data_IF_489288705704
#
_entry.id   IF_489288705704
#
_cell.length_a   1.000
_cell.length_b   1.000
_cell.length_c   1.000
_cell.angle_alpha   90.00
_cell.angle_beta   90.00
_cell.angle_gamma   90.00
#
_symmetry.space_group_name_H-M   'P 1'
#
loop_
_entity.id
_entity.type
_entity.pdbx_description
1 polymer ?
#
# COMPACT_ATOMS: atom_id res chain seq x y z
N UNK A 1 24.50 -1.55 -35.88
CA UNK A 1 24.76 -2.97 -35.42
C UNK A 1 26.07 -2.99 -34.48
N UNK A 2 26.20 -2.00 -33.61
CA UNK A 2 27.19 -2.35 -32.41
C UNK A 2 25.75 -1.63 -30.90
N UNK A 3 26.28 -2.95 -30.13
CA UNK A 3 25.27 -3.37 -28.66
C UNK A 3 24.14 -4.16 -28.79
N UNK A 4 24.05 -4.75 -29.81
CA UNK A 4 23.01 -6.11 -29.61
C UNK A 4 21.41 -5.63 -28.66
N UNK A 5 21.14 -4.48 -28.23
CA UNK A 5 20.14 -3.66 -27.67
C UNK A 5 18.80 -3.98 -28.76
N UNK A 6 17.90 -4.71 -29.17
CA UNK A 6 16.36 -4.43 -29.46
C UNK A 6 16.25 -3.49 -28.73
N UNK A 7 15.95 -2.44 -29.47
CA UNK A 7 15.05 -1.06 -29.29
C UNK A 7 13.54 -0.77 -30.06
N UNK A 8 12.44 -1.13 -29.10
CA UNK A 8 11.43 -0.91 -29.82
C UNK A 8 10.59 0.66 -29.57
N UNK A 9 10.40 0.72 -31.11
CA UNK A 9 9.86 2.30 -31.28
C UNK A 9 8.52 2.23 -31.57
N UNK A 10 7.68 2.93 -30.59
CA UNK A 10 6.01 2.31 -30.60
C UNK A 10 6.02 3.79 -31.43
N UNK A 11 5.33 3.66 -32.90
CA UNK A 11 4.59 5.00 -33.21
C UNK A 11 3.37 5.03 -33.14
N UNK A 12 2.65 4.64 -32.21
CA UNK A 12 1.47 4.28 -31.60
C UNK A 12 0.80 3.86 -30.77
N UNK A 13 0.56 3.77 -29.45
CA UNK A 13 0.00 3.05 -28.53
C UNK A 13 -1.55 2.85 -28.13
N UNK A 14 -2.01 2.36 -28.77
CA UNK A 14 -3.54 2.04 -28.51
C UNK A 14 -4.08 0.91 -27.34
N UNK A 15 -4.49 1.45 -26.53
CA UNK A 15 -4.69 0.59 -25.24
C UNK A 15 -5.95 -0.10 -25.86
N UNK A 16 -5.65 -1.27 -26.12
CA UNK A 16 -6.34 -2.25 -26.63
C UNK A 16 -6.78 -3.16 -25.22
N UNK A 17 -7.98 -2.99 -24.69
CA UNK A 17 -8.52 -4.04 -23.22
C UNK A 17 -8.68 -2.69 -22.13
N UNK A 18 -8.21 -1.59 -22.37
CA UNK A 18 -8.62 -0.76 -21.65
C UNK A 18 -9.83 -0.17 -20.59
N UNK A 19 -10.59 -0.41 -22.56
CA UNK A 19 -12.23 0.46 -22.35
C UNK A 19 -12.91 -0.33 -21.19
N UNK A 20 -13.07 -1.56 -21.15
CA UNK A 20 -13.52 -2.62 -20.76
C UNK A 20 -13.15 -1.91 -19.12
N UNK A 21 -12.02 -2.05 -18.77
CA UNK A 21 -11.33 -1.42 -17.09
C UNK A 21 -12.24 0.03 -17.14
N UNK A 22 -11.45 1.17 -17.44
CA UNK A 22 -12.15 2.28 -17.41
C UNK A 22 -13.78 2.50 -17.46
N UNK A 23 -14.77 1.66 -18.27
CA UNK A 23 -15.92 1.70 -18.13
C UNK A 23 -16.19 1.20 -16.49
N UNK A 24 -15.74 0.25 -15.83
CA UNK A 24 -15.97 -0.33 -14.38
C UNK A 24 -15.38 0.89 -13.52
N UNK A 25 -14.19 1.73 -13.99
CA UNK A 25 -13.71 2.21 -12.78
C UNK A 25 -14.86 3.60 -12.74
N UNK A 26 -15.22 3.87 -14.07
CA UNK A 26 -16.64 4.98 -14.05
C UNK A 26 -17.51 4.61 -13.25
N UNK A 27 -17.98 3.32 -13.60
CA UNK A 27 -19.31 2.57 -12.69
C UNK A 27 -18.92 3.14 -11.51
N UNK A 28 -17.87 2.46 -10.90
CA UNK A 28 -17.44 2.17 -9.27
C UNK A 28 -17.63 3.46 -8.85
N UNK A 29 -16.70 4.47 -9.33
CA UNK A 29 -16.46 5.95 -8.90
C UNK A 29 -18.26 6.63 -8.52
N UNK A 30 -18.62 6.21 -9.74
CA UNK A 30 -20.23 6.97 -9.63
C UNK A 30 -20.65 6.46 -8.51
N UNK A 31 -20.81 5.25 -8.51
CA UNK A 31 -21.84 4.28 -7.45
C UNK A 31 -21.18 5.06 -5.67
N UNK A 32 -19.87 4.96 -5.68
CA UNK A 32 -19.11 5.62 -4.39
C UNK A 32 -19.22 6.79 -4.42
N UNK A 33 -19.22 7.48 -5.56
CA UNK A 33 -19.86 8.98 -5.02
C UNK A 33 -21.84 9.52 -5.17
N UNK A 34 -22.24 8.63 -5.55
CA UNK A 34 -23.83 8.58 -4.94
C UNK A 34 -23.99 8.21 -3.31
N UNK A 35 -23.30 6.73 -3.22
CA UNK A 35 -23.23 6.50 -1.45
C UNK A 35 -22.67 7.61 -0.62
N UNK A 36 -22.16 8.69 -1.23
CA UNK A 36 -21.31 9.77 -0.45
C UNK A 36 -20.18 9.31 -0.28
N UNK A 37 -19.56 8.59 -0.28
CA UNK A 37 -18.24 8.12 0.22
C UNK A 37 -16.88 9.07 -0.03
N UNK A 38 -17.24 10.44 -1.09
CA UNK A 38 -16.27 11.03 -0.86
C UNK A 38 -16.43 12.69 -0.21
N UNK A 39 -17.65 12.32 0.67
CA UNK A 39 -17.89 13.72 1.09
C UNK A 39 -17.35 13.93 2.15
N UNK A 40 -17.12 15.52 2.65
CA UNK A 40 -16.10 15.70 3.65
C UNK A 40 -15.96 15.50 5.12
N UNK A 41 -17.45 14.78 5.31
CA UNK A 41 -17.63 14.65 6.90
C UNK A 41 -17.27 13.26 7.26
N UNK A 42 -17.23 12.10 5.88
CA UNK A 42 -16.52 10.94 6.06
C UNK A 42 -14.60 11.50 6.05
N UNK A 43 -14.29 12.38 5.33
CA UNK A 43 -12.48 12.94 5.60
C UNK A 43 -12.01 13.26 7.06
N UNK A 44 -11.04 12.07 7.44
CA UNK A 44 -10.47 12.58 8.88
C UNK A 44 -9.11 13.65 8.71
N UNK A 45 -9.26 14.24 9.65
CA UNK A 45 -7.60 15.17 9.59
C UNK A 45 -7.09 14.76 9.78
N UNK A 46 -5.74 15.18 8.80
CA UNK A 46 -4.02 14.41 9.43
C UNK A 46 -4.04 15.02 10.89
N UNK A 47 -3.83 14.67 11.26
CA UNK A 47 -3.11 14.64 13.16
C UNK A 47 -1.97 15.32 13.01
N UNK A 48 -1.59 16.53 13.36
CA UNK A 48 0.11 17.31 13.17
C UNK A 48 1.08 16.56 13.90
N UNK A 49 1.08 15.34 14.96
CA UNK A 49 2.11 14.20 15.94
C UNK A 49 1.71 13.15 16.02
N UNK A 50 1.99 11.79 15.67
CA UNK A 50 1.78 10.98 15.86
C UNK A 50 2.69 10.25 16.41
N UNK A 51 2.41 9.28 17.37
CA UNK A 51 3.43 8.50 18.04
C UNK A 51 3.74 6.84 17.63
N UNK A 52 2.15 6.58 16.82
CA UNK A 52 2.47 4.86 15.90
C UNK A 52 1.60 5.60 14.51
N UNK A 53 2.77 4.98 13.43
CA UNK A 53 2.28 4.73 11.89
C UNK A 53 1.86 3.54 11.35
N UNK A 54 0.70 3.08 10.94
CA UNK A 54 0.58 1.82 10.69
C UNK A 54 0.89 1.90 9.30
N UNK A 55 1.66 0.69 8.79
CA UNK A 55 2.19 0.64 7.39
C UNK A 55 1.74 -0.65 6.89
N UNK A 56 0.57 -0.47 5.43
CA UNK A 56 0.04 -1.83 5.14
C UNK A 56 0.79 -1.33 3.90
N UNK A 57 2.28 -2.39 3.42
CA UNK A 57 3.38 -3.18 2.16
C UNK A 57 4.07 -4.02 2.48
N UNK A 58 4.63 -4.34 1.49
CA UNK A 58 5.21 -5.50 1.32
C UNK A 58 6.44 -5.80 2.25
N UNK A 59 6.66 -7.12 2.72
CA UNK A 59 7.51 -6.62 4.20
C UNK A 59 9.46 -6.68 3.74
N UNK A 60 9.39 -7.12 2.31
CA UNK A 60 11.02 -6.61 1.93
C UNK A 60 10.76 -5.82 0.43
N UNK A 61 11.61 -4.88 -0.12
CA UNK A 61 12.11 -4.38 -0.63
C UNK A 61 12.27 -2.62 -0.25
N UNK A 62 12.24 -1.72 -1.44
CA UNK A 62 12.92 -0.15 -0.90
C UNK A 62 12.16 0.65 -0.36
N UNK A 63 10.63 0.21 -0.34
CA UNK A 63 9.47 0.92 -0.20
C UNK A 63 9.50 1.34 1.53
N UNK A 64 9.36 -0.19 1.82
CA UNK A 64 9.37 -0.27 3.58
C UNK A 64 10.60 0.36 4.06
N UNK A 65 11.35 0.52 3.83
CA UNK A 65 12.72 1.04 3.73
C UNK A 65 13.14 2.68 3.95
N UNK A 66 12.47 2.90 2.62
CA UNK A 66 12.43 4.30 2.54
C UNK A 66 11.45 4.75 3.83
N UNK A 67 9.98 4.69 3.48
CA UNK A 67 9.30 4.52 4.62
C UNK A 67 9.90 5.12 6.14
N UNK A 68 10.60 3.76 6.38
CA UNK A 68 11.33 3.86 7.86
C UNK A 68 12.38 4.88 7.70
N UNK A 69 13.23 5.16 7.01
CA UNK A 69 14.48 5.83 6.92
C UNK A 69 13.80 7.47 6.90
N UNK A 70 13.09 7.52 6.44
CA UNK A 70 12.26 8.92 6.24
C UNK A 70 11.24 9.43 7.90
N UNK A 71 10.87 8.28 8.20
CA UNK A 71 9.80 8.58 9.74
C UNK A 71 10.93 9.15 10.36
N UNK A 72 11.89 8.06 10.32
CA UNK A 72 12.71 8.41 12.08
C UNK A 72 13.96 9.39 12.13
N UNK A 73 13.74 9.60 10.72
CA UNK A 73 15.24 10.84 10.52
C UNK A 73 14.11 11.81 10.93
N UNK A 74 12.73 12.10 10.58
CA UNK A 74 11.89 13.14 11.22
C UNK A 74 11.39 13.17 12.57
N UNK A 75 11.12 11.89 12.54
CA UNK A 75 10.66 11.55 13.98
C UNK A 75 10.83 10.23 15.01
N UNK A 76 12.29 10.56 15.72
CA UNK A 76 13.16 9.39 16.10
C UNK A 76 12.37 8.34 16.84
N UNK A 77 11.20 8.90 17.76
CA UNK A 77 9.98 8.43 18.73
C UNK A 77 8.82 7.85 18.01
N UNK A 78 8.73 7.93 16.57
CA UNK A 78 7.91 7.02 15.87
C UNK A 78 7.50 5.61 15.60
N UNK A 79 6.64 5.03 16.88
CA UNK A 79 6.43 3.70 16.64
C UNK A 79 5.81 3.47 15.45
N UNK A 80 6.73 2.40 14.23
CA UNK A 80 6.35 1.87 13.01
C UNK A 80 5.27 0.73 13.34
N UNK A 81 4.35 0.57 12.60
CA UNK A 81 3.83 -0.77 12.73
C UNK A 81 3.75 -1.08 11.45
N UNK A 82 4.25 -2.84 10.81
CA UNK A 82 4.17 -2.98 10.02
C UNK A 82 2.98 -4.00 9.40
N UNK A 83 1.93 -3.78 8.89
CA UNK A 83 1.11 -4.75 8.47
C UNK A 83 1.44 -5.54 7.32
N UNK A 84 1.95 -6.52 6.84
CA UNK A 84 2.45 -7.29 5.39
C UNK A 84 1.63 -7.72 4.39
N UNK A 85 1.64 -7.00 3.30
CA UNK A 85 0.28 -7.06 2.24
C UNK A 85 1.64 -7.49 1.30
N UNK A 86 0.22 -8.73 0.20
CA UNK A 86 0.99 -8.02 -1.25
C UNK A 86 0.67 -7.13 -1.68
N UNK A 87 1.13 -6.28 -2.59
CA UNK A 87 0.88 -4.80 -2.96
C UNK A 87 0.70 -4.90 -4.36
N UNK A 88 0.93 -5.76 -5.48
CA UNK A 88 1.15 -5.66 -6.73
C UNK A 88 0.29 -7.57 -6.70
N UNK A 89 0.02 -7.77 -8.28
CA UNK A 89 -0.46 -8.67 -8.28
C UNK A 89 -1.83 -9.35 -8.62
N UNK A 90 -2.14 -10.00 -8.60
CA UNK A 90 -3.84 -10.97 -8.53
C UNK A 90 -3.49 -11.04 -6.64
N UNK A 91 -4.79 -10.86 -6.35
CA UNK A 91 -5.16 -11.00 -4.54
C UNK A 91 -4.46 -9.68 -3.92
N UNK A 92 -3.68 -8.64 -4.59
CA UNK A 92 -3.15 -7.49 -3.74
C UNK A 92 -4.30 -6.90 -2.95
N UNK A 93 -5.68 -6.33 -3.78
CA UNK A 93 -6.72 -5.69 -3.30
C UNK A 93 -6.85 -6.22 -1.71
N UNK A 94 -7.63 -7.64 -1.77
CA UNK A 94 -8.10 -8.28 -0.49
C UNK A 94 -6.39 -8.36 0.73
N UNK A 95 -5.38 -8.38 -0.08
CA UNK A 95 -4.34 -8.71 1.22
C UNK A 95 -4.12 -7.04 1.55
N UNK A 96 -4.20 -6.10 1.11
CA UNK A 96 -4.02 -4.48 1.61
C UNK A 96 -5.52 -4.27 2.49
N UNK A 97 -6.48 -4.93 2.02
CA UNK A 97 -8.04 -4.73 2.84
C UNK A 97 -7.86 -5.49 3.95
N UNK A 98 -7.29 -6.82 3.88
CA UNK A 98 -6.51 -7.30 5.53
C UNK A 98 -5.90 -6.28 5.92
N UNK A 99 -4.70 -6.33 5.47
CA UNK A 99 -3.79 -5.54 6.22
C UNK A 99 -4.59 -3.87 6.86
N UNK A 100 -5.30 -3.11 6.45
CA UNK A 100 -6.41 -2.28 6.61
C UNK A 100 -6.79 -2.37 8.22
N UNK A 101 -7.61 -3.68 8.04
CA UNK A 101 -8.34 -3.85 8.95
C UNK A 101 -7.68 -4.67 9.91
N UNK A 102 -6.87 -5.30 9.90
CA UNK A 102 -5.79 -5.70 11.15
C UNK A 102 -5.38 -4.52 11.98
N UNK A 103 -5.19 -3.40 10.86
CA UNK A 103 -4.71 -2.09 11.50
C UNK A 103 -5.37 -1.00 12.11
N UNK A 104 -6.71 -1.07 11.72
CA UNK A 104 -7.75 -0.36 12.39
C UNK A 104 -8.21 -1.24 13.70
N UNK A 105 -8.20 -2.26 14.13
CA UNK A 105 -8.46 -2.89 15.39
C UNK A 105 -9.73 -3.68 15.03
N UNK A 106 -10.50 -3.61 14.37
CA UNK A 106 -11.72 -4.17 13.50
C UNK A 106 -12.01 -5.40 13.56
N UNK A 107 -10.68 -6.00 13.82
CA UNK A 107 -10.96 -7.94 14.01
C UNK A 107 -9.98 -7.84 14.47
N UNK A 108 -10.12 -8.40 15.85
CA UNK A 108 -8.83 -8.70 16.80
C UNK A 108 -7.83 -9.96 16.43
N UNK A 109 -6.99 -9.47 15.31
CA UNK A 109 -5.89 -10.09 15.16
C UNK A 109 -5.07 -10.01 15.68
N UNK A 110 -4.52 -11.06 16.38
CA UNK A 110 -3.29 -11.29 17.33
C UNK A 110 -2.19 -10.44 16.65
N UNK A 111 -1.36 -9.39 16.26
CA UNK A 111 -0.40 -8.95 15.67
C UNK A 111 0.95 -9.56 16.87
N UNK A 112 0.67 -10.24 17.70
CA UNK A 112 1.67 -10.65 18.64
C UNK A 112 2.13 -12.38 17.40
N UNK A 113 1.29 -12.73 17.07
CA UNK A 113 1.78 -14.18 16.22
C UNK A 113 2.96 -13.53 14.75
N UNK A 114 2.22 -12.47 14.11
CA UNK A 114 2.72 -11.93 13.15
C UNK A 114 3.99 -11.03 13.44
N UNK A 115 4.61 -10.64 14.81
CA UNK A 115 5.75 -10.28 15.03
C UNK A 115 6.72 -11.44 15.46
N UNK A 116 6.07 -12.35 15.97
CA UNK A 116 7.19 -13.61 16.14
C UNK A 116 8.53 -14.10 14.82
N UNK A 117 7.74 -13.52 13.54
CA UNK A 117 8.15 -13.79 12.69
C UNK A 117 9.17 -13.02 11.42
N UNK A 118 9.33 -11.77 12.34
CA UNK A 118 9.93 -10.78 11.65
C UNK A 118 11.16 -10.62 12.66
N UNK A 119 10.72 -10.78 14.05
CA UNK A 119 11.90 -10.73 14.78
C UNK A 119 12.97 -12.16 14.70
N UNK A 120 12.33 -13.17 13.65
CA UNK A 120 13.78 -13.70 13.44
C UNK A 120 14.37 -14.12 12.33
N UNK A 121 14.81 -12.61 11.78
CA UNK A 121 15.11 -12.25 10.67
C UNK A 121 16.10 -11.25 10.88
N UNK A 122 16.18 -10.22 11.74
CA UNK A 122 16.85 -9.39 12.05
C UNK A 122 17.69 -9.90 13.39
N UNK A 123 19.13 -10.87 12.74
CA UNK A 123 20.19 -10.99 13.45
C UNK A 123 21.44 -10.55 12.63
N UNK A 124 22.09 -9.85 13.07
CA UNK A 124 23.11 -9.26 12.29
C UNK A 124 23.00 -7.71 11.87
N UNK A 125 23.04 -7.02 13.00
CA UNK A 125 23.82 -5.56 12.50
C UNK A 125 24.29 -5.06 14.54
#
# INVERSE_FOLDING_TARGET
>A
ERDGRYQLYAKEITLEGAGALYERFLALKAELEEMGMFAEEYKQPIPHYIHRLGVVTAPTGAAVQDIRNISLRRNPYLQIILYPALVQGEGAADSIVHGIHAGSGRRGYDYRRTWRWLNRGSVGF
#
